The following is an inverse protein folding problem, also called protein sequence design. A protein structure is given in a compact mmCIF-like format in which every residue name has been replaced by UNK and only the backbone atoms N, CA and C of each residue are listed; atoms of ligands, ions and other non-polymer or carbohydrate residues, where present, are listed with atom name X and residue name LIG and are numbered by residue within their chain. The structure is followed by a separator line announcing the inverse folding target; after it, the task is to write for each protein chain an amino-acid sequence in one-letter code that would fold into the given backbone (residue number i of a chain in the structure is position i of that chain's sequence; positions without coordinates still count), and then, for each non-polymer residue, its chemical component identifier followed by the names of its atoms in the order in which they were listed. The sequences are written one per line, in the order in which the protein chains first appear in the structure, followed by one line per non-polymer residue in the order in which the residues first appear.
data_IF_567997358275
#
_entry.id   IF_567997358275
#
_cell.length_a   1.000
_cell.length_b   1.000
_cell.length_c   1.000
_cell.angle_alpha   90.00
_cell.angle_beta   90.00
_cell.angle_gamma   90.00
#
_symmetry.space_group_name_H-M   'P 1'
#
loop_
_entity.id
_entity.type
_entity.pdbx_description
1 polymer ?
#
# COMPACT_ATOMS: atom_id res chain seq x y z
N UNK A 1 -20.54 -12.11 23.85
CA UNK A 1 -19.93 -11.97 22.87
C UNK A 1 -20.59 -10.94 21.48
N UNK A 2 -19.41 -9.59 21.34
CA UNK A 2 -19.93 -8.78 20.44
C UNK A 2 -18.85 -8.54 19.17
N UNK A 3 -19.14 -9.44 18.62
CA UNK A 3 -18.03 -9.13 17.21
C UNK A 3 -18.47 -7.84 16.51
N UNK A 4 -17.84 -6.73 17.23
CA UNK A 4 -17.67 -5.70 15.87
C UNK A 4 -17.73 -6.60 14.24
N UNK A 5 -18.84 -5.69 13.35
CA UNK A 5 -18.91 -5.72 12.22
C UNK A 5 -17.59 -4.69 11.96
N UNK A 6 -16.24 -4.92 11.98
CA UNK A 6 -15.08 -4.29 11.32
C UNK A 6 -15.71 -3.58 10.03
N UNK A 7 -16.08 -2.58 10.17
CA UNK A 7 -15.69 -1.71 8.88
C UNK A 7 -14.67 -2.24 7.95
N UNK A 8 -15.06 -2.56 6.69
CA UNK A 8 -13.60 -3.51 5.83
C UNK A 8 -13.21 -1.88 5.21
N UNK A 9 -12.98 -0.91 6.47
CA UNK A 9 -12.14 0.00 5.55
C UNK A 9 -10.51 -0.02 4.68
N UNK A 10 -10.54 -0.18 3.65
CA UNK A 10 -8.84 -0.39 3.25
C UNK A 10 -8.93 0.47 3.02
N UNK A 11 -7.48 1.50 3.44
CA UNK A 11 -6.86 2.55 3.45
C UNK A 11 -5.43 2.16 2.05
N UNK A 12 -5.33 3.10 1.40
CA UNK A 12 -3.95 3.33 0.43
C UNK A 12 -3.34 4.48 0.76
N UNK A 13 -2.08 3.71 1.39
CA UNK A 13 -0.98 5.23 1.91
C UNK A 13 0.22 4.86 1.34
N UNK A 14 1.50 5.34 1.17
CA UNK A 14 2.85 5.66 0.90
C UNK A 14 3.92 5.23 1.69
N UNK A 15 4.75 3.90 1.77
CA UNK A 15 5.17 3.78 3.12
C UNK A 15 6.61 4.81 3.22
N UNK A 16 6.65 5.64 4.14
CA UNK A 16 7.59 6.29 4.57
C UNK A 16 8.93 5.86 4.69
N UNK A 17 8.93 4.79 5.81
CA UNK A 17 9.76 4.46 6.73
C UNK A 17 9.62 2.53 6.56
N UNK A 18 11.09 1.69 6.70
CA UNK A 18 10.92 0.79 6.98
C UNK A 18 12.54 0.21 7.65
N UNK A 19 12.16 0.91 8.93
CA UNK A 19 13.58 0.99 9.95
C UNK A 19 13.54 0.21 11.37
N UNK A 20 12.11 -0.71 11.70
CA UNK A 20 11.74 -1.68 12.16
C UNK A 20 11.14 -2.60 11.86
N UNK A 21 11.83 -3.76 12.62
CA UNK A 21 11.72 -5.47 12.19
C UNK A 21 10.28 -5.45 12.03
N UNK A 22 9.82 -6.21 11.03
CA UNK A 22 8.37 -6.36 10.98
C UNK A 22 7.21 -5.82 10.70
N UNK A 23 7.80 -4.84 10.93
CA UNK A 23 7.07 -2.89 10.57
C UNK A 23 6.93 -2.25 10.05
N UNK A 24 6.16 -1.24 9.30
CA UNK A 24 6.44 -0.59 8.39
C UNK A 24 5.96 0.52 8.63
N UNK A 25 6.07 1.98 8.46
CA UNK A 25 5.08 3.11 8.31
C UNK A 25 4.76 3.91 7.13
N UNK A 26 3.69 4.10 7.13
CA UNK A 26 2.63 4.19 6.20
C UNK A 26 1.95 5.41 6.23
N UNK A 27 2.04 6.06 5.14
CA UNK A 27 1.39 7.61 5.13
C UNK A 27 0.10 7.64 4.11
N UNK A 28 -1.28 7.64 4.90
CA UNK A 28 -2.57 7.86 4.37
C UNK A 28 -2.67 8.87 3.59
N UNK A 29 -2.92 8.85 2.10
CA UNK A 29 -3.15 10.69 1.04
C UNK A 29 -4.31 11.48 1.34
N UNK A 30 -4.96 11.31 1.97
CA UNK A 30 -5.96 11.70 2.12
C UNK A 30 -5.58 13.16 3.21
N UNK A 31 -5.05 12.73 4.22
CA UNK A 31 -4.88 13.72 5.45
C UNK A 31 -3.38 13.30 6.39
N UNK A 32 -2.80 12.84 5.05
CA UNK A 32 -1.47 12.86 5.79
C UNK A 32 -1.00 11.80 7.01
N UNK A 33 -2.02 11.53 7.33
CA UNK A 33 -1.61 10.30 8.65
C UNK A 33 -0.83 9.25 8.69
N UNK A 34 0.05 9.28 9.90
CA UNK A 34 1.29 7.95 9.57
C UNK A 34 0.37 6.76 10.21
N UNK A 35 0.70 5.27 10.01
CA UNK A 35 0.08 4.24 10.42
C UNK A 35 1.00 3.35 10.34
N UNK A 36 1.22 2.77 11.66
CA UNK A 36 1.97 1.74 11.93
C UNK A 36 1.28 -0.05 11.41
N UNK A 37 1.78 -0.57 9.80
CA UNK A 37 1.57 -1.55 9.65
C UNK A 37 2.63 -2.97 10.14
N UNK A 38 1.96 -4.27 10.16
CA UNK A 38 2.65 -4.92 10.11
C UNK A 38 3.26 -5.83 9.38
N UNK A 39 4.45 -6.24 9.04
CA UNK A 39 4.41 -6.64 7.71
C UNK A 39 5.84 -7.60 8.16
N UNK A 40 5.35 -9.10 8.11
CA UNK A 40 5.75 -10.09 8.74
C UNK A 40 7.35 -10.63 7.19
N UNK A 41 6.83 -10.39 6.41
CA UNK A 41 7.71 -10.34 4.92
C UNK A 41 8.80 -9.62 4.34
N UNK A 42 8.81 -8.21 5.35
CA UNK A 42 9.41 -6.93 4.61
C UNK A 42 9.70 -6.83 4.03
N UNK A 43 7.85 -7.37 2.98
CA UNK A 43 8.32 -6.96 1.18
C UNK A 43 8.15 -5.40 0.77
N UNK A 44 7.79 -4.45 1.73
CA UNK A 44 7.92 -2.83 1.69
C UNK A 44 8.97 -2.20 1.73
N UNK A 45 9.42 -1.39 0.66
CA UNK A 45 10.23 -0.38 1.03
C UNK A 45 9.60 0.96 0.92
N UNK A 46 10.92 1.77 0.58
CA UNK A 46 10.44 3.56 1.61
C UNK A 46 10.25 3.54 -0.20
N UNK A 47 8.94 4.20 -0.34
CA UNK A 47 7.97 4.99 -1.82
C UNK A 47 6.84 4.07 -1.83
N UNK A 48 7.01 2.86 -1.91
CA UNK A 48 5.82 1.74 -2.07
C UNK A 48 4.51 2.15 -1.70
N UNK A 49 3.58 2.31 -2.96
CA UNK A 49 2.04 2.34 -2.72
C UNK A 49 1.51 1.34 -2.15
N UNK A 50 0.85 1.14 -1.08
CA UNK A 50 0.69 0.09 -0.02
C UNK A 50 -0.72 -0.04 0.12
N UNK A 51 -1.94 -1.17 0.01
CA UNK A 51 -3.24 -1.18 0.50
C UNK A 51 -3.18 -2.01 2.31
N UNK A 52 -3.40 -0.94 3.05
CA UNK A 52 -3.43 -1.36 4.31
C UNK A 52 -4.79 -1.71 5.13
N UNK A 53 -4.84 -2.50 5.59
CA UNK A 53 -6.45 -2.69 6.78
C UNK A 53 -6.69 -3.00 8.14
N UNK A 54 -7.00 -2.27 8.58
CA UNK A 54 -7.17 -2.11 9.93
C UNK A 54 -7.12 -3.54 10.48
N UNK A 55 -6.70 -3.91 11.48
CA UNK A 55 -6.69 -5.10 12.22
C UNK A 55 -8.10 -5.20 13.33
N UNK A 56 -8.28 -6.81 13.26
CA UNK A 56 -9.47 -6.53 14.25
C UNK A 56 -9.27 -6.65 15.71
N UNK A 57 -7.75 -6.54 15.86
CA UNK A 57 -7.45 -6.40 17.50
C UNK A 57 -6.10 -5.92 17.63
N UNK A 58 -5.73 -4.63 18.06
CA UNK A 58 -4.22 -3.82 17.86
C UNK A 58 -3.30 -5.29 18.22
N UNK A 59 -2.28 -5.60 17.16
CA UNK A 59 -1.10 -6.24 17.93
C UNK A 59 -0.12 -6.18 18.93
N UNK A 60 -0.08 -4.70 18.44
CA UNK A 60 0.68 -3.70 19.45
C UNK A 60 0.08 -2.17 19.82
N UNK A 61 0.92 -1.69 20.67
CA UNK A 61 0.32 -0.15 21.35
C UNK A 61 0.56 0.87 19.97
N UNK A 62 1.10 0.20 18.96
CA UNK A 62 2.00 1.11 17.44
C UNK A 62 1.07 0.15 16.36
N UNK A 63 1.24 -0.62 16.39
CA UNK A 63 0.54 -1.16 15.57
C UNK A 63 -0.90 -1.99 15.31
N UNK A 64 -1.15 -1.11 14.76
CA UNK A 64 -2.85 -1.29 14.20
C UNK A 64 -3.29 -1.38 12.69
N UNK A 65 -2.79 -1.98 11.43
CA UNK A 65 -3.16 -1.69 10.46
C UNK A 65 -2.20 -3.31 9.97
N UNK A 66 -2.76 -3.98 9.00
CA UNK A 66 -2.23 -5.04 8.25
C UNK A 66 -1.99 -4.48 6.62
N UNK A 67 -0.64 -5.45 6.41
CA UNK A 67 -0.50 -4.93 4.83
C UNK A 67 -1.28 -6.49 4.07
N UNK A 68 -1.81 -5.65 3.33
CA UNK A 68 -3.29 -6.30 2.12
C UNK A 68 -1.90 -6.74 1.31
N UNK A 69 -1.61 -5.59 0.55
CA UNK A 69 -1.44 -5.88 -0.91
C UNK A 69 -0.48 -4.74 -1.38
N UNK A 70 0.65 -4.65 -1.71
CA UNK A 70 1.28 -4.04 -2.46
C UNK A 70 0.83 -3.83 -4.04
N UNK A 71 0.41 -1.97 -4.23
CA UNK A 71 -0.58 -1.79 -5.47
C UNK A 71 0.77 -1.22 -6.66
N UNK A 72 1.61 -0.76 -5.91
CA UNK A 72 3.07 -0.07 -6.79
C UNK A 72 4.37 -0.07 -6.19
N UNK A 73 5.53 -0.86 -6.87
CA UNK A 73 6.52 -0.43 -6.51
C UNK A 73 7.34 0.58 -6.64
N UNK A 74 8.15 1.04 -5.80
CA UNK A 74 8.92 2.11 -6.05
C UNK A 74 9.83 1.97 -7.03
N UNK A 75 10.49 2.43 -7.97
CA UNK A 75 11.19 2.21 -9.04
C UNK A 75 11.15 1.33 -9.78
N UNK A 76 10.49 0.15 -9.78
CA UNK A 76 9.43 -0.93 -10.75
C UNK A 76 8.17 -0.57 -11.13
N UNK A 77 8.10 1.19 -11.48
CA UNK A 77 7.12 1.58 -12.13
C UNK A 77 7.93 1.04 -13.61
N UNK A 78 8.21 0.39 -13.82
CA UNK A 78 8.18 -0.18 -15.28
C UNK A 78 6.24 -0.57 -15.68
N UNK A 79 5.62 0.05 -16.35
CA UNK A 79 4.64 -0.46 -17.28
C UNK A 79 4.68 -1.91 -17.32
N UNK A 80 5.12 -2.63 -16.54
CA UNK A 80 4.77 -3.90 -16.56
C UNK A 80 3.49 -4.57 -16.41
N UNK A 81 2.90 -4.86 -17.47
CA UNK A 81 1.30 -4.70 -18.18
C UNK A 81 0.39 -3.72 -17.81
N UNK A 82 0.69 -2.36 -18.19
CA UNK A 82 0.06 -1.27 -18.87
C UNK A 82 -0.15 -1.20 -20.42
N UNK A 83 0.54 -1.94 -21.24
CA UNK A 83 0.42 -2.02 -22.81
C UNK A 83 -0.51 -2.35 -23.25
N UNK A 84 -1.98 -2.88 -22.52
CA UNK A 84 -3.61 -2.47 -23.19
C UNK A 84 -3.78 -1.39 -22.60
N UNK A 85 -3.48 -0.40 -22.86
CA UNK A 85 -4.26 0.83 -22.92
C UNK A 85 -5.49 0.76 -23.52
N UNK A 86 -6.71 1.20 -23.15
CA UNK A 86 -8.10 1.00 -24.10
C UNK A 86 -7.75 1.73 -25.24
N UNK A 87 -8.24 1.42 -26.84
CA UNK A 87 -8.09 1.87 -27.66
C UNK A 87 -8.91 3.29 -27.50
N UNK A 88 -7.48 4.44 -27.95
CA UNK A 88 -8.38 5.53 -27.78
C UNK A 88 -7.80 6.10 -26.22
N UNK A 89 -6.67 5.71 -25.94
CA UNK A 89 -5.89 6.67 -24.70
C UNK A 89 -4.88 7.32 -25.66
N UNK A 90 -4.18 8.39 -24.86
CA UNK A 90 -3.51 9.13 -25.96
C UNK A 90 -1.94 8.65 -26.01
N UNK A 91 -1.99 7.99 -24.78
CA UNK A 91 -0.10 7.44 -24.65
C UNK A 91 -0.61 5.39 -25.61
N UNK A 92 -1.22 4.79 -25.71
CA UNK A 92 -1.89 3.72 -26.44
C UNK A 92 -0.58 3.26 -27.34
N UNK A 93 -0.27 4.23 -28.16
CA UNK A 93 0.66 3.89 -29.43
C UNK A 93 2.59 5.05 -29.10
N UNK A 94 2.45 5.34 -27.90
CA UNK A 94 3.89 6.22 -27.73
C UNK A 94 4.75 5.03 -27.32
N UNK A 95 6.11 5.61 -28.62
CA UNK A 95 6.95 4.41 -28.21
C UNK A 95 7.77 4.78 -27.65
N UNK A 96 8.01 6.24 -26.69
CA UNK A 96 8.38 5.80 -25.42
C UNK A 96 7.84 5.35 -23.76
N UNK A 97 6.71 4.80 -24.32
CA UNK A 97 5.68 4.42 -23.24
C UNK A 97 6.51 3.50 -23.09
N UNK A 98 6.62 2.20 -24.25
CA UNK A 98 6.83 0.89 -24.00
C UNK A 98 8.48 0.31 -23.54
#
# INVERSE_FOLDING_TARGET
MAGSLGRNTLLIGQCIAHNTKNAAKVRYFPTQKSYFIHDPEEQCKVGDVVLIKELPEKMTKLISHSLVKMVYKFGDIGYKKWHEFEPGHPLHDDPVAS
#
